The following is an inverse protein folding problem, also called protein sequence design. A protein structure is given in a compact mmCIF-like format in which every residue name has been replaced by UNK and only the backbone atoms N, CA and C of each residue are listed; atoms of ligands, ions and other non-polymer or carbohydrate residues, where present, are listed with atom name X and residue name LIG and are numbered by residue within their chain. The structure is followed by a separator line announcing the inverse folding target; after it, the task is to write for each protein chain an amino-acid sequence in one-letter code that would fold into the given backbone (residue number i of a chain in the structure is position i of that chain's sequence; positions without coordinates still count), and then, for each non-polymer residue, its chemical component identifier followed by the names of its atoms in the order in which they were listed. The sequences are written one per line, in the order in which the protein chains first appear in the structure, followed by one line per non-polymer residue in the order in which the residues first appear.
data_IF_679378179446
#
_entry.id   IF_679378179446
#
_cell.length_a   1.000
_cell.length_b   1.000
_cell.length_c   1.000
_cell.angle_alpha   90.00
_cell.angle_beta   90.00
_cell.angle_gamma   90.00
#
_symmetry.space_group_name_H-M   'P 1'
#
loop_
_entity.id
_entity.type
_entity.pdbx_description
1 polymer ?
#
# COMPACT_ATOMS: atom_id res chain seq x y z
N UNK A 1 23.13 -45.20 -11.04
CA UNK A 1 22.78 -47.02 -10.70
C UNK A 1 23.21 -47.39 -9.66
N UNK A 2 22.77 -48.41 -8.87
CA UNK A 2 23.39 -48.72 -7.65
C UNK A 2 23.45 -50.61 -8.03
N UNK A 3 24.63 -51.01 -7.54
CA UNK A 3 24.81 -52.67 -7.96
C UNK A 3 24.86 -52.49 -6.60
N UNK A 4 24.14 -53.93 -6.51
CA UNK A 4 23.80 -54.64 -4.85
C UNK A 4 23.97 -55.77 -5.18
N UNK A 5 25.32 -56.27 -4.31
CA UNK A 5 25.28 -57.98 -4.96
C UNK A 5 25.60 -58.13 -6.35
N UNK A 6 24.42 -58.69 -7.06
CA UNK A 6 24.18 -58.88 -7.79
C UNK A 6 23.10 -58.67 -9.06
N UNK A 7 22.50 -57.54 -8.16
CA UNK A 7 21.70 -56.78 -8.94
C UNK A 7 21.90 -55.38 -9.06
N UNK A 8 21.52 -55.25 -10.57
CA UNK A 8 21.91 -53.35 -11.17
C UNK A 8 20.40 -52.61 -10.83
N UNK A 9 20.32 -52.14 -9.87
CA UNK A 9 19.35 -51.04 -9.53
C UNK A 9 19.12 -49.42 -10.46
N UNK A 10 18.00 -49.28 -11.02
CA UNK A 10 17.85 -48.64 -11.54
C UNK A 10 16.86 -47.43 -10.83
N UNK A 11 17.63 -46.10 -10.63
CA UNK A 11 16.60 -45.25 -9.36
C UNK A 11 15.93 -44.52 -10.67
N UNK A 12 16.13 -44.17 -12.09
CA UNK A 12 16.19 -42.65 -12.63
C UNK A 12 14.40 -42.42 -12.81
N UNK A 13 13.65 -43.38 -13.19
CA UNK A 13 12.46 -43.05 -12.68
C UNK A 13 12.11 -42.39 -11.06
N UNK A 14 12.76 -42.80 -10.18
CA UNK A 14 12.19 -42.40 -8.80
C UNK A 14 13.15 -41.29 -8.30
N UNK A 15 13.82 -40.64 -9.45
CA UNK A 15 14.79 -39.31 -8.86
C UNK A 15 13.95 -38.59 -9.87
N UNK A 16 13.41 -39.03 -11.19
CA UNK A 16 12.92 -38.28 -12.41
C UNK A 16 11.15 -37.72 -11.63
N UNK A 17 10.49 -38.42 -11.02
CA UNK A 17 9.38 -38.52 -9.85
C UNK A 17 9.78 -37.46 -9.20
N UNK A 18 10.45 -37.68 -8.04
CA UNK A 18 10.69 -36.75 -7.22
C UNK A 18 11.10 -35.06 -7.48
N UNK A 19 12.29 -35.08 -8.57
CA UNK A 19 12.34 -34.06 -9.65
C UNK A 19 11.22 -33.16 -9.96
N UNK A 20 10.39 -33.74 -10.57
CA UNK A 20 8.84 -33.50 -11.60
C UNK A 20 8.25 -32.67 -9.99
N UNK A 21 8.26 -33.66 -8.90
CA UNK A 21 7.24 -32.99 -7.88
C UNK A 21 7.84 -31.92 -6.94
N UNK A 22 9.08 -32.05 -7.32
CA UNK A 22 9.75 -30.57 -6.76
C UNK A 22 9.59 -29.44 -7.76
N UNK A 23 9.86 -29.25 -8.69
CA UNK A 23 9.35 -28.30 -9.91
C UNK A 23 7.74 -28.02 -10.14
N UNK A 24 7.10 -28.81 -9.92
CA UNK A 24 5.62 -28.75 -9.41
C UNK A 24 5.49 -27.83 -8.20
N UNK A 25 5.83 -28.12 -7.04
CA UNK A 25 5.79 -27.37 -5.64
C UNK A 25 7.06 -25.83 -5.71
N UNK A 26 7.31 -25.48 -6.56
CA UNK A 26 8.23 -24.26 -6.85
C UNK A 26 7.47 -23.61 -7.98
N UNK A 27 6.68 -24.13 -8.94
CA UNK A 27 5.81 -23.50 -9.41
C UNK A 27 5.04 -22.81 -8.52
N UNK A 28 4.01 -23.72 -8.00
CA UNK A 28 2.84 -23.36 -7.57
C UNK A 28 3.31 -22.17 -6.26
N UNK A 29 4.46 -22.63 -5.27
CA UNK A 29 4.77 -21.45 -4.49
C UNK A 29 5.03 -20.24 -5.16
N UNK A 30 5.83 -20.26 -6.70
CA UNK A 30 6.48 -19.03 -7.09
C UNK A 30 5.12 -18.20 -7.22
N UNK A 31 3.93 -18.42 -7.99
CA UNK A 31 2.69 -18.17 -8.33
C UNK A 31 1.89 -17.69 -7.36
N UNK A 32 2.19 -18.58 -6.13
CA UNK A 32 1.71 -17.77 -4.77
C UNK A 32 2.02 -16.41 -4.39
N UNK A 33 3.25 -16.40 -4.47
CA UNK A 33 4.16 -15.46 -4.37
C UNK A 33 3.89 -13.78 -4.98
N UNK A 34 3.78 -14.71 -6.34
CA UNK A 34 3.45 -13.54 -7.13
C UNK A 34 2.18 -12.84 -7.18
N UNK A 35 1.12 -13.70 -7.01
CA UNK A 35 -0.25 -13.45 -6.35
C UNK A 35 -0.57 -12.33 -5.29
N UNK A 36 0.58 -12.96 -3.95
CA UNK A 36 0.24 -11.93 -3.27
C UNK A 36 1.36 -10.16 -3.45
N UNK A 37 2.22 -10.21 -3.73
CA UNK A 37 3.12 -9.37 -4.38
C UNK A 37 2.01 -8.20 -5.01
N UNK A 38 1.50 -8.86 -6.23
CA UNK A 38 0.69 -7.81 -7.06
C UNK A 38 -0.48 -7.43 -6.39
N UNK A 39 -0.97 -8.28 -5.15
CA UNK A 39 -1.93 -7.51 -4.28
C UNK A 39 -1.94 -6.38 -3.01
N UNK A 40 -0.07 -7.01 -2.67
CA UNK A 40 0.59 -6.06 -1.52
C UNK A 40 0.18 -4.57 -2.58
N UNK A 41 1.34 -4.96 -4.14
CA UNK A 41 1.70 -3.31 -4.22
C UNK A 41 0.31 -2.65 -4.46
N UNK A 42 -0.56 -3.80 -5.23
CA UNK A 42 -2.38 -2.70 -5.38
C UNK A 42 -3.04 -2.08 -4.81
N UNK A 43 -2.86 -2.48 -3.20
CA UNK A 43 -3.52 -2.53 -1.92
C UNK A 43 -2.45 -0.99 -1.53
N UNK A 44 -1.22 -1.03 -1.61
CA UNK A 44 -0.61 0.40 -1.30
C UNK A 44 -0.96 1.31 -2.16
N UNK A 45 -1.64 1.02 -3.63
CA UNK A 45 -2.03 2.22 -4.85
C UNK A 45 -3.35 2.39 -3.90
N UNK A 46 -3.56 1.49 -3.94
CA UNK A 46 -5.60 1.64 -3.63
C UNK A 46 -5.82 2.65 -2.60
N UNK A 47 -5.20 2.15 -1.42
CA UNK A 47 -4.85 3.26 -0.05
C UNK A 47 -4.17 4.66 -0.28
N UNK A 48 -3.53 4.87 -0.73
CA UNK A 48 -2.97 6.29 -1.33
C UNK A 48 -4.03 6.77 -1.92
N UNK A 49 -4.96 6.53 -2.76
CA UNK A 49 -6.02 7.06 -3.90
C UNK A 49 -7.18 7.45 -2.58
N UNK A 50 -7.45 6.09 -1.91
CA UNK A 50 -8.73 6.83 -1.04
C UNK A 50 -8.37 7.85 -0.23
N UNK A 51 -7.42 7.58 0.60
CA UNK A 51 -6.79 8.40 1.45
C UNK A 51 -6.53 9.92 0.57
N UNK A 52 -6.25 9.93 -0.17
CA UNK A 52 -5.92 11.13 -1.05
C UNK A 52 -7.42 11.75 -1.33
N UNK A 53 -8.32 10.90 -1.87
CA UNK A 53 -9.42 11.56 -2.34
C UNK A 53 -10.58 11.83 -1.22
N UNK A 54 -10.46 11.00 -0.27
CA UNK A 54 -11.15 11.33 1.55
C UNK A 54 -10.71 12.47 2.15
N UNK A 55 -9.26 12.97 2.28
CA UNK A 55 -8.49 14.19 2.54
C UNK A 55 -8.57 15.45 1.74
N UNK A 56 -8.55 15.07 0.37
CA UNK A 56 -9.06 16.47 -0.74
C UNK A 56 -10.82 17.07 -0.81
N UNK A 57 -11.05 16.64 0.02
CA UNK A 57 -12.73 17.12 0.35
C UNK A 57 -12.82 18.25 1.12
N UNK A 58 -12.82 19.17 0.63
CA UNK A 58 -13.53 20.86 1.50
C UNK A 58 -14.58 20.30 2.48
N UNK A 59 -14.17 20.17 3.63
CA UNK A 59 -15.36 20.36 4.74
C UNK A 59 -16.29 21.44 4.68
N UNK A 60 -17.41 21.25 4.70
CA UNK A 60 -18.72 22.06 4.69
C UNK A 60 -19.38 22.09 6.40
N UNK A 61 -18.96 21.60 6.97
CA UNK A 61 -19.57 21.67 8.73
C UNK A 61 -18.68 21.42 9.65
N UNK A 62 -18.41 21.84 10.95
CA UNK A 62 -17.65 21.45 11.94
C UNK A 62 -17.58 19.51 12.06
N UNK A 63 -18.77 18.89 12.07
CA UNK A 63 -18.53 17.78 12.03
C UNK A 63 -17.63 16.78 10.87
N UNK A 64 -17.87 17.24 9.37
CA UNK A 64 -16.75 16.45 8.55
C UNK A 64 -14.98 17.46 8.83
N UNK A 65 -15.08 18.24 9.21
CA UNK A 65 -13.87 19.08 9.65
C UNK A 65 -13.46 18.63 11.15
N UNK A 66 -13.72 17.87 11.70
CA UNK A 66 -13.44 17.01 12.80
C UNK A 66 -13.35 15.75 12.51
N UNK A 67 -13.68 15.15 11.51
CA UNK A 67 -13.44 14.08 10.32
C UNK A 67 -12.20 13.97 9.96
N UNK A 68 -12.20 14.93 9.05
CA UNK A 68 -11.18 14.89 7.89
C UNK A 68 -9.98 15.44 8.94
N UNK A 69 -10.09 15.77 10.18
CA UNK A 69 -8.85 15.89 11.27
C UNK A 69 -8.49 14.72 11.60
N UNK A 70 -9.49 13.94 12.13
CA UNK A 70 -8.89 12.68 12.61
C UNK A 70 -8.25 11.47 11.73
N UNK A 71 -8.54 11.63 10.06
CA UNK A 71 -8.61 11.07 9.34
C UNK A 71 -7.01 11.07 8.98
N UNK A 72 -6.73 12.92 8.80
CA UNK A 72 -5.26 13.46 8.89
C UNK A 72 -4.27 12.81 9.47
N UNK A 73 -4.61 12.65 11.13
CA UNK A 73 -3.81 12.31 12.49
C UNK A 73 -3.94 10.73 12.45
N UNK A 74 -4.64 9.85 11.86
CA UNK A 74 -4.29 8.17 11.48
C UNK A 74 -3.61 8.30 10.60
N UNK A 75 -3.81 8.88 9.39
CA UNK A 75 -2.87 8.63 7.82
C UNK A 75 -1.68 9.05 8.34
N UNK A 76 -1.29 10.02 8.76
CA UNK A 76 0.50 10.40 9.71
C UNK A 76 0.61 8.99 10.45
N UNK A 77 -0.64 8.76 11.23
CA UNK A 77 0.06 7.45 12.02
C UNK A 77 0.78 6.35 11.33
N UNK A 78 0.02 5.84 10.20
CA UNK A 78 -0.09 4.92 9.63
C UNK A 78 1.20 4.90 8.63
N UNK A 79 1.25 6.19 8.25
CA UNK A 79 2.69 6.23 7.33
C UNK A 79 3.74 5.40 7.28
N UNK A 80 4.41 5.53 8.71
CA UNK A 80 5.89 4.91 9.25
C UNK A 80 5.49 3.47 8.58
N UNK A 81 4.16 2.69 9.16
CA UNK A 81 3.61 1.61 9.17
C UNK A 81 3.28 1.29 7.84
N UNK A 82 3.24 1.87 6.99
CA UNK A 82 2.81 1.31 5.31
C UNK A 82 4.24 1.46 4.78
N UNK A 83 5.11 2.53 5.12
CA UNK A 83 6.73 2.41 4.42
C UNK A 83 7.79 1.52 5.30
N UNK A 84 7.34 0.54 5.95
CA UNK A 84 7.80 -0.91 6.31
C UNK A 84 7.89 -1.99 5.34
N UNK A 85 6.33 -1.78 5.05
CA UNK A 85 6.02 -2.62 4.32
C UNK A 85 6.49 -2.42 2.90
N UNK A 86 7.53 -1.37 2.37
CA UNK A 86 8.14 -1.34 1.16
C UNK A 86 9.77 -2.47 0.85
N UNK A 87 10.35 -2.55 1.90
CA UNK A 87 11.24 -3.29 2.13
C UNK A 87 10.89 -4.92 1.85
N UNK A 88 9.77 -5.52 2.43
CA UNK A 88 9.36 -6.76 2.46
C UNK A 88 8.86 -7.13 0.75
N UNK A 89 8.64 -5.86 0.60
CA UNK A 89 8.13 -6.12 -0.95
C UNK A 89 9.02 -6.18 -1.95
N UNK A 90 9.92 -5.58 -1.99
CA UNK A 90 10.90 -5.70 -2.91
C UNK A 90 12.08 -6.75 -2.60
N UNK A 91 12.11 -7.42 -1.37
CA UNK A 91 12.23 -8.97 -1.28
C UNK A 91 11.40 -10.03 -1.89
N UNK A 92 10.53 -9.65 -1.42
CA UNK A 92 9.37 -10.78 -2.51
C UNK A 92 9.51 -10.40 -4.24
N UNK A 93 9.59 -8.94 -4.47
CA UNK A 93 9.90 -8.92 -6.30
C UNK A 93 11.76 -9.39 -6.69
N UNK A 94 12.33 -9.07 -5.92
CA UNK A 94 13.88 -9.68 -5.97
C UNK A 94 14.09 -11.47 -6.64
N UNK A 95 13.19 -12.41 -5.48
CA UNK A 95 12.68 -13.57 -5.67
C UNK A 95 12.53 -14.09 -6.51
N UNK A 96 10.78 -13.20 -7.26
CA UNK A 96 10.61 -13.54 -8.24
C UNK A 96 11.49 -13.40 -9.68
N UNK A 97 12.20 -12.37 -9.26
CA UNK A 97 12.86 -11.68 -10.87
C UNK A 97 14.50 -12.86 -10.55
N UNK A 98 15.02 -13.55 -10.01
CA UNK A 98 15.41 -14.63 -9.66
C UNK A 98 14.87 -16.13 -10.37
N UNK A 99 13.56 -15.81 -10.36
CA UNK A 99 13.00 -17.19 -11.04
C UNK A 99 12.41 -16.88 -12.78
N UNK A 100 12.76 -15.24 -13.35
CA UNK A 100 12.79 -14.88 -14.46
C UNK A 100 10.90 -14.65 -14.66
N UNK A 101 10.27 -14.50 -13.34
CA UNK A 101 9.11 -14.27 -13.50
C UNK A 101 8.66 -13.03 -14.48
N UNK A 102 7.55 -13.31 -15.50
CA UNK A 102 7.18 -11.85 -15.97
C UNK A 102 6.18 -11.50 -15.24
N UNK A 103 6.02 -9.92 -15.31
CA UNK A 103 5.02 -9.17 -14.98
C UNK A 103 4.17 -8.49 -15.92
N UNK A 104 2.41 -7.94 -15.74
CA UNK A 104 2.29 -7.03 -16.26
C UNK A 104 2.78 -5.82 -16.25
N UNK A 105 2.80 -4.76 -17.49
CA UNK A 105 3.51 -4.06 -17.63
C UNK A 105 3.00 -2.71 -16.21
N UNK A 106 1.81 -3.20 -15.87
CA UNK A 106 0.88 -2.28 -15.10
C UNK A 106 1.76 -2.38 -13.37
N UNK A 107 2.26 -3.65 -13.29
CA UNK A 107 2.78 -4.28 -12.18
C UNK A 107 4.57 -3.36 -11.76
N UNK A 108 5.26 -3.58 -12.68
CA UNK A 108 6.35 -3.18 -13.08
C UNK A 108 6.76 -1.57 -13.15
N UNK A 109 5.68 -1.11 -13.66
CA UNK A 109 5.78 0.41 -13.46
C UNK A 109 5.05 0.80 -12.16
N UNK A 110 4.28 0.30 -11.40
CA UNK A 110 3.67 0.59 -10.07
C UNK A 110 5.02 0.31 -9.15
N UNK A 111 5.79 -0.62 -9.27
CA UNK A 111 6.88 -1.35 -8.37
C UNK A 111 8.23 0.40 -8.46
N UNK A 112 8.28 0.24 -9.75
CA UNK A 112 9.58 1.82 -9.92
C UNK A 112 9.00 2.57 -9.85
N UNK A 113 8.03 3.49 -9.70
CA UNK A 113 7.78 4.40 -9.47
C UNK A 113 7.33 4.52 -8.08
N UNK A 114 6.96 3.24 -7.11
CA UNK A 114 6.12 3.45 -5.92
C UNK A 114 6.93 4.67 -4.91
N UNK A 115 8.14 4.74 -4.47
CA UNK A 115 8.44 5.53 -4.15
C UNK A 115 8.93 6.91 -4.78
N UNK A 116 8.15 7.45 -5.35
CA UNK A 116 8.12 8.66 -6.25
C UNK A 116 6.66 8.86 -5.59
N UNK A 117 5.57 8.26 -5.84
CA UNK A 117 4.11 8.24 -5.82
C UNK A 117 4.00 8.32 -4.47
N UNK A 118 4.37 7.58 -3.49
CA UNK A 118 4.85 7.74 -2.49
C UNK A 118 4.70 8.84 -1.64
N UNK A 119 6.07 9.49 -2.29
CA UNK A 119 6.44 10.67 -1.88
C UNK A 119 5.43 11.99 -2.54
N UNK A 120 4.88 11.75 -3.51
CA UNK A 120 3.61 12.95 -3.98
C UNK A 120 2.17 12.82 -3.25
N UNK A 121 1.99 11.47 -2.80
CA UNK A 121 1.04 11.13 -1.80
C UNK A 121 1.04 12.00 -0.31
N UNK A 122 2.64 12.18 0.33
CA UNK A 122 2.93 12.28 1.34
C UNK A 122 2.87 14.11 1.20
N UNK A 123 3.51 14.74 -0.18
CA UNK A 123 2.96 16.02 -0.41
C UNK A 123 1.52 16.43 -0.11
N UNK A 124 0.76 15.59 -0.58
CA UNK A 124 -0.40 15.46 -0.92
C UNK A 124 -1.50 15.94 -0.05
N UNK A 125 -0.94 15.11 1.47
CA UNK A 125 -1.13 15.14 2.96
C UNK A 125 -0.86 16.52 2.85
N UNK A 126 0.82 16.95 3.04
CA UNK A 126 0.83 18.44 4.11
C UNK A 126 0.04 19.54 3.43
N UNK A 127 -0.58 18.81 1.78
CA UNK A 127 -1.27 20.15 1.03
C UNK A 127 -2.83 20.11 1.67
N UNK A 128 -3.60 18.69 2.01
CA UNK A 128 -4.62 18.53 2.90
C UNK A 128 -4.80 19.19 4.02
N UNK A 129 -3.59 19.06 4.89
CA UNK A 129 -3.11 19.51 6.34
C UNK A 129 -3.52 21.21 5.86
N UNK A 130 -2.60 21.87 5.71
CA UNK A 130 -2.96 23.15 5.39
C UNK A 130 -4.45 23.80 4.90
N UNK A 131 -5.00 23.02 3.77
CA UNK A 131 -6.17 23.22 3.76
C UNK A 131 -7.06 23.12 5.06
N UNK A 132 -7.09 21.89 5.73
CA UNK A 132 -8.10 21.82 6.83
C UNK A 132 -7.78 22.96 7.84
N UNK A 133 -6.51 22.96 8.04
CA UNK A 133 -6.00 24.15 9.05
C UNK A 133 -7.08 25.56 8.86
N UNK A 134 -6.61 25.92 7.14
CA UNK A 134 -7.51 27.65 6.83
C UNK A 134 -9.13 27.22 6.96
N UNK A 135 -9.33 26.16 6.47
CA UNK A 135 -10.85 25.99 6.61
C UNK A 135 -11.30 25.69 8.27
N UNK A 136 -10.66 25.38 8.55
CA UNK A 136 -10.81 25.41 10.72
C UNK A 136 -10.53 27.17 11.28
N UNK A 137 -9.60 27.43 11.26
CA UNK A 137 -9.81 28.85 11.30
C UNK A 137 -10.60 30.20 10.62
N UNK A 138 -11.17 29.89 9.02
CA UNK A 138 -11.94 30.47 8.66
C UNK A 138 -13.45 30.37 9.81
N UNK A 139 -13.90 28.78 10.30
CA UNK A 139 -14.77 28.39 10.75
C UNK A 139 -14.51 29.35 12.26
N UNK A 140 -13.49 29.49 12.74
CA UNK A 140 -13.34 29.85 14.23
C UNK A 140 -13.85 31.32 14.25
N UNK A 141 -13.58 31.86 12.69
CA UNK A 141 -13.77 33.59 12.95
C UNK A 141 -15.23 33.78 12.84
N UNK A 142 -15.91 32.68 11.74
CA UNK A 142 -16.91 33.09 11.39
C UNK A 142 -17.71 33.10 12.42
N UNK A 143 -17.71 32.15 13.51
CA UNK A 143 -18.30 31.65 14.98
C UNK A 143 -18.31 33.15 15.45
N UNK A 144 -16.70 33.55 15.90
CA UNK A 144 -16.93 34.64 16.61
C UNK A 144 -17.35 36.01 16.12
N UNK A 145 -17.17 36.50 14.81
CA UNK A 145 -18.51 37.16 14.42
C UNK A 145 -19.57 37.12 14.35
N UNK A 146 -20.39 35.74 14.00
CA UNK A 146 -21.98 35.88 14.87
C UNK A 146 -22.15 35.89 16.12
N UNK A 147 -21.33 35.46 16.90
CA UNK A 147 -21.49 35.81 18.39
C UNK A 147 -21.38 36.94 18.93
N UNK A 148 -20.76 37.97 18.15
CA UNK A 148 -20.37 39.14 18.79
C UNK A 148 -21.94 40.07 17.80
N UNK A 149 -22.55 40.03 16.84
CA UNK A 149 -23.87 40.01 16.07
C UNK A 149 -25.06 40.03 16.87
N UNK A 150 -24.62 38.93 17.40
CA UNK A 150 -25.98 38.58 18.38
C UNK A 150 -25.52 38.94 20.17
N UNK A 151 -25.00 38.63 20.45
CA UNK A 151 -24.61 40.27 21.40
C UNK A 151 -24.83 41.58 21.37
N UNK A 152 -24.52 42.10 20.09
CA UNK A 152 -25.20 43.14 19.95
C UNK A 152 -26.33 43.24 19.46
N UNK A 153 -27.26 42.50 19.27
CA UNK A 153 -28.62 42.42 18.53
C UNK A 153 -29.59 42.58 20.28
N UNK A 154 -28.97 41.79 21.26
CA UNK A 154 -29.69 41.52 22.77
C UNK A 154 -29.38 42.67 23.36
N UNK A 155 -28.24 43.57 22.98
CA UNK A 155 -28.59 45.24 23.54
C UNK A 155 -28.89 46.15 23.05
#
# INVERSE_FOLDING_TARGET
MVTVRFLQLDFSLLKNAIAAHCREWQTRLINLLVDMTVEDIAAIYDYMSEMTNRLSRVPENLTELAESMTLLEKVKSEEKNMEEKFAPMEEQFAILDKYEVTYETEVSTRRINLFTDWTVFKDTIVNCEELIRKTRDKFKMNLLGDSEKVGRQIK
#
